data_IF_258507385270
#
_entry.id   IF_258507385270
#
_cell.length_a   1.000
_cell.length_b   1.000
_cell.length_c   1.000
_cell.angle_alpha   90.00
_cell.angle_beta   90.00
_cell.angle_gamma   90.00
#
_symmetry.space_group_name_H-M   'P 1'
#
loop_
_entity.id
_entity.type
_entity.pdbx_description
1 polymer ?
#
# COMPACT_ATOMS: atom_id res chain seq x y z
N UNK A 1 -23.54 27.67 68.95
CA UNK A 1 -23.07 26.75 67.30
C UNK A 1 -22.07 26.48 67.40
N UNK A 2 -21.80 25.56 67.09
CA UNK A 2 -20.32 24.81 67.51
C UNK A 2 -19.45 25.30 66.76
N UNK A 3 -18.20 25.47 66.78
CA UNK A 3 -17.28 25.69 66.03
C UNK A 3 -16.28 24.63 65.81
N UNK A 4 -16.03 23.61 66.53
CA UNK A 4 -15.78 22.37 65.78
C UNK A 4 -16.25 21.06 64.58
N UNK A 5 -17.40 21.82 64.42
CA UNK A 5 -18.11 21.28 63.37
C UNK A 5 -17.64 21.96 61.92
N UNK A 6 -17.23 23.22 61.71
CA UNK A 6 -16.63 23.88 61.13
C UNK A 6 -15.44 23.73 60.73
N UNK A 7 -14.41 23.06 61.94
CA UNK A 7 -12.95 22.86 61.22
C UNK A 7 -12.85 21.85 60.48
N UNK A 8 -13.84 20.71 60.77
CA UNK A 8 -13.73 19.34 60.33
C UNK A 8 -13.79 18.95 59.18
N UNK A 9 -15.15 19.93 58.88
CA UNK A 9 -15.37 20.19 57.34
C UNK A 9 -14.51 20.58 56.46
N UNK A 10 -13.79 21.86 56.48
CA UNK A 10 -12.54 22.46 56.38
C UNK A 10 -11.35 21.37 55.87
N UNK A 11 -10.75 20.73 56.74
CA UNK A 11 -10.09 19.27 56.73
C UNK A 11 -10.27 18.43 56.03
N UNK A 12 -11.35 18.09 55.40
CA UNK A 12 -12.02 16.81 54.57
C UNK A 12 -12.24 17.37 53.42
N UNK A 13 -12.37 18.67 53.60
CA UNK A 13 -12.62 19.13 51.61
C UNK A 13 -11.07 19.47 51.51
N UNK A 14 -10.08 19.81 51.87
CA UNK A 14 -8.56 19.87 51.65
C UNK A 14 -7.90 18.45 51.50
N UNK A 15 -8.06 17.33 52.29
CA UNK A 15 -7.69 16.28 51.85
C UNK A 15 -8.40 15.90 50.31
N UNK A 16 -9.45 15.72 50.35
CA UNK A 16 -10.32 15.41 48.91
C UNK A 16 -9.74 16.20 47.52
N UNK A 17 -9.43 17.60 47.36
CA UNK A 17 -8.66 18.14 46.80
C UNK A 17 -7.76 17.96 46.75
N UNK A 18 -6.92 17.82 47.31
CA UNK A 18 -5.14 17.83 47.56
C UNK A 18 -4.85 15.80 46.71
N UNK A 19 -6.06 15.08 47.08
CA UNK A 19 -6.65 13.50 46.14
C UNK A 19 -6.54 13.50 44.58
N UNK A 20 -7.80 14.56 44.61
CA UNK A 20 -7.69 14.60 42.93
C UNK A 20 -6.90 15.59 42.40
N UNK A 21 -6.03 16.33 43.15
CA UNK A 21 -5.13 17.22 42.44
C UNK A 21 -3.88 15.80 42.48
N UNK A 22 -3.67 15.11 42.98
CA UNK A 22 -2.12 13.82 43.08
C UNK A 22 -3.15 12.34 42.07
N UNK A 23 -4.23 12.31 42.18
CA UNK A 23 -5.29 11.91 40.59
C UNK A 23 -4.92 11.74 39.38
N UNK A 24 -5.04 13.22 39.35
CA UNK A 24 -4.82 13.90 37.32
C UNK A 24 -3.28 13.74 37.10
N UNK A 25 -2.23 14.52 38.19
CA UNK A 25 -1.04 14.32 37.79
C UNK A 25 -0.59 12.82 37.50
N UNK A 26 -0.81 12.19 37.72
CA UNK A 26 -0.62 10.79 37.69
C UNK A 26 -1.67 9.93 36.29
N UNK A 27 -2.29 10.94 35.75
CA UNK A 27 -2.78 10.06 34.67
C UNK A 27 -2.14 11.04 32.99
N UNK A 28 -1.59 11.99 33.63
CA UNK A 28 -1.05 12.46 32.35
C UNK A 28 0.60 11.74 31.87
N UNK A 29 0.88 10.78 32.65
CA UNK A 29 2.34 10.25 32.32
C UNK A 29 1.58 8.75 31.63
N UNK A 30 1.02 9.05 30.97
CA UNK A 30 1.35 7.91 29.61
C UNK A 30 1.76 8.81 28.88
N UNK A 31 3.25 8.07 28.90
CA UNK A 31 4.11 7.70 27.81
C UNK A 31 3.75 7.00 26.77
N UNK A 32 3.33 8.15 25.29
CA UNK A 32 3.33 8.04 24.06
C UNK A 32 5.10 7.26 24.05
N UNK A 33 4.84 6.02 24.02
CA UNK A 33 5.97 5.33 23.53
C UNK A 33 5.52 5.72 21.85
N UNK A 34 6.68 6.61 21.60
CA UNK A 34 6.60 6.92 19.94
C UNK A 34 7.57 5.67 19.74
N UNK A 35 6.92 4.79 19.06
CA UNK A 35 7.30 3.93 17.88
C UNK A 35 7.84 4.38 16.98
N UNK A 36 9.61 4.74 17.48
CA UNK A 36 10.07 5.57 16.14
C UNK A 36 9.98 4.56 15.18
N UNK A 37 8.96 4.53 13.79
CA UNK A 37 9.36 4.38 12.64
C UNK A 37 10.79 4.30 12.91
N UNK A 38 11.16 2.81 11.65
CA UNK A 38 12.62 2.97 11.26
C UNK A 38 12.69 4.18 10.75
N UNK A 39 13.45 4.73 10.23
CA UNK A 39 14.23 5.71 9.55
C UNK A 39 14.67 5.44 8.08
N UNK A 40 13.61 5.75 7.36
CA UNK A 40 14.37 5.60 5.70
C UNK A 40 15.38 5.95 5.57
N UNK A 41 16.22 5.17 4.65
CA UNK A 41 17.59 5.45 4.15
C UNK A 41 17.47 6.00 2.90
N UNK A 42 18.50 6.59 2.70
CA UNK A 42 18.68 7.15 0.80
C UNK A 42 18.86 5.93 0.30
N UNK A 43 18.11 5.13 -1.11
CA UNK A 43 18.94 4.63 -1.98
C UNK A 43 19.26 5.07 -3.41
N UNK A 44 20.06 4.33 -4.08
CA UNK A 44 20.83 4.87 -5.01
C UNK A 44 21.10 3.52 -6.35
N UNK A 45 19.91 3.02 -7.21
CA UNK A 45 19.55 2.03 -7.35
C UNK A 45 19.55 2.48 -9.07
N UNK A 46 20.11 1.47 -9.82
CA UNK A 46 20.59 1.17 -11.26
C UNK A 46 19.14 0.66 -11.93
N UNK A 47 18.93 0.19 -13.20
CA UNK A 47 17.39 0.11 -13.60
C UNK A 47 17.27 -1.73 -12.87
N UNK A 48 18.05 -2.84 -12.85
CA UNK A 48 17.99 -3.55 -12.35
C UNK A 48 17.75 -4.20 -11.09
N UNK A 49 18.42 -3.21 -10.55
CA UNK A 49 18.53 -3.46 -9.11
C UNK A 49 17.37 -3.05 -7.97
N UNK A 50 16.89 -3.74 -6.92
CA UNK A 50 15.64 -3.81 -6.20
C UNK A 50 15.65 -5.10 -5.89
N UNK A 51 14.31 -5.15 -5.68
CA UNK A 51 13.59 -6.39 -5.25
C UNK A 51 12.71 -6.82 -6.89
N UNK A 52 13.43 -7.83 -7.05
CA UNK A 52 12.56 -8.82 -8.58
C UNK A 52 12.28 -9.55 -8.46
N UNK A 53 11.13 -9.17 -9.02
CA UNK A 53 10.12 -10.44 -8.80
C UNK A 53 8.90 -11.26 -10.02
N UNK A 54 8.76 -12.35 -9.89
CA UNK A 54 8.37 -12.71 -11.34
C UNK A 54 6.61 -13.41 -11.12
N UNK A 55 5.40 -12.73 -11.64
CA UNK A 55 4.23 -12.93 -11.08
C UNK A 55 3.43 -14.15 -11.32
N UNK A 56 2.69 -14.83 -11.14
CA UNK A 56 2.30 -15.99 -11.01
C UNK A 56 1.48 -16.43 -12.17
N UNK A 57 0.77 -15.57 -12.87
CA UNK A 57 -0.11 -15.56 -13.86
C UNK A 57 0.65 -15.57 -15.25
N UNK A 58 0.48 -16.40 -16.30
CA UNK A 58 0.76 -16.11 -17.37
C UNK A 58 0.12 -15.14 -18.30
N UNK A 59 1.09 -13.97 -19.17
CA UNK A 59 2.04 -14.74 -19.32
C UNK A 59 2.89 -14.25 -18.08
N UNK A 60 4.20 -14.85 -18.02
CA UNK A 60 4.89 -14.41 -17.01
C UNK A 60 5.80 -13.10 -17.27
N UNK A 61 5.42 -12.33 -16.53
CA UNK A 61 6.10 -10.84 -16.34
C UNK A 61 6.60 -10.79 -15.15
N UNK A 62 6.90 -9.47 -15.04
CA UNK A 62 7.93 -9.49 -13.87
C UNK A 62 8.01 -7.54 -13.17
N UNK A 63 7.86 -7.45 -12.12
CA UNK A 63 8.46 -6.15 -11.72
C UNK A 63 9.93 -6.30 -10.71
N UNK A 64 10.30 -4.49 -10.59
CA UNK A 64 11.19 -4.59 -9.91
C UNK A 64 10.48 -3.68 -8.32
N UNK A 65 10.56 -4.15 -7.13
CA UNK A 65 10.44 -3.39 -6.23
C UNK A 65 11.58 -2.12 -5.70
N UNK A 66 11.65 -0.93 -6.30
CA UNK A 66 12.71 -0.04 -5.81
C UNK A 66 12.97 0.65 -4.25
N UNK A 67 11.36 0.85 -4.69
CA UNK A 67 11.44 1.80 -2.94
C UNK A 67 10.11 1.07 -2.28
N UNK A 68 10.61 0.58 -0.84
CA UNK A 68 9.44 0.18 -0.28
C UNK A 68 9.79 0.47 1.37
N UNK A 69 9.17 0.33 2.08
CA UNK A 69 9.08 0.09 3.66
C UNK A 69 10.08 -1.43 3.69
N UNK A 70 9.98 -2.61 3.07
CA UNK A 70 11.20 -3.89 3.26
C UNK A 70 12.27 -3.50 2.75
N UNK A 71 12.43 -2.82 2.45
CA UNK A 71 13.82 -2.31 1.67
C UNK A 71 14.91 -1.39 2.44
N UNK A 72 13.75 -0.58 3.35
CA UNK A 72 14.49 0.82 4.06
C UNK A 72 14.38 1.76 3.78
N UNK A 73 13.36 1.59 2.56
CA UNK A 73 13.36 2.67 1.28
C UNK A 73 12.54 3.84 2.00
N UNK A 74 11.15 3.94 1.59
CA UNK A 74 10.28 4.82 2.26
C UNK A 74 8.97 4.02 3.18
N UNK A 75 8.95 5.14 4.20
CA UNK A 75 7.99 4.59 4.91
C UNK A 75 6.01 5.39 4.45
N UNK A 76 6.27 6.20 3.24
CA UNK A 76 5.20 6.79 2.77
C UNK A 76 4.97 7.05 1.28
N UNK A 77 5.46 6.03 0.74
CA UNK A 77 5.45 5.52 -0.41
C UNK A 77 6.06 4.35 -0.62
N UNK A 78 5.58 3.82 -2.37
CA UNK A 78 6.08 2.79 -2.89
C UNK A 78 6.73 2.54 -4.11
N UNK A 79 7.75 2.62 -4.95
CA UNK A 79 7.88 3.16 -6.29
C UNK A 79 8.18 1.61 -7.13
N UNK A 80 8.05 1.03 -7.97
CA UNK A 80 8.82 0.25 -9.21
C UNK A 80 8.76 0.59 -10.38
N UNK A 81 9.26 -0.71 -11.20
CA UNK A 81 9.21 -0.90 -12.49
C UNK A 81 8.78 -2.23 -12.63
N UNK A 82 7.80 -2.10 -14.28
CA UNK A 82 7.38 -3.39 -14.34
C UNK A 82 7.59 -3.46 -16.19
N UNK A 83 7.73 -4.39 -16.96
CA UNK A 83 7.87 -4.69 -18.08
C UNK A 83 6.79 -5.49 -18.67
N UNK A 84 5.48 -5.20 -19.18
CA UNK A 84 4.23 -5.46 -19.95
C UNK A 84 4.51 -6.59 -21.08
N UNK A 85 4.88 -7.34 -21.18
CA UNK A 85 5.18 -8.48 -22.65
C UNK A 85 3.59 -8.30 -23.35
N UNK A 86 4.26 -8.54 -25.01
CA UNK A 86 2.78 -8.84 -25.86
C UNK A 86 1.67 -9.74 -25.30
N UNK A 87 0.30 -8.69 -24.74
CA UNK A 87 -0.95 -9.64 -24.30
C UNK A 87 -0.84 -9.12 -23.11
N UNK A 88 0.13 -9.22 -22.10
CA UNK A 88 0.01 -8.68 -20.72
C UNK A 88 -0.87 -8.09 -19.95
N UNK A 89 -1.68 -7.89 -18.81
CA UNK A 89 -2.36 -7.10 -18.33
C UNK A 89 -2.77 -6.90 -16.83
N UNK A 90 -2.99 -6.10 -16.52
CA UNK A 90 -3.47 -5.52 -15.17
C UNK A 90 -4.59 -5.86 -14.94
N UNK A 91 -5.27 -6.99 -14.59
CA UNK A 91 -6.62 -7.08 -14.83
C UNK A 91 -7.89 -5.41 -13.86
N UNK A 92 -9.28 -5.80 -14.49
CA UNK A 92 -9.76 -4.32 -13.45
C UNK A 92 -9.79 -4.57 -12.31
N UNK A 93 -8.96 -3.68 -11.75
CA UNK A 93 -8.89 -3.66 -10.05
C UNK A 93 -8.87 -2.08 -9.55
N UNK A 94 -9.08 -2.04 -8.15
CA UNK A 94 -8.93 -0.83 -7.55
C UNK A 94 -7.96 -0.64 -5.95
N UNK A 95 -7.34 0.35 -6.05
CA UNK A 95 -6.32 0.08 -4.32
C UNK A 95 -7.36 0.91 -3.64
N UNK A 96 -7.07 0.25 -2.31
CA UNK A 96 -8.00 0.60 -1.21
C UNK A 96 -7.19 1.92 -0.28
N UNK A 97 -7.35 3.13 -0.74
CA UNK A 97 -6.79 3.89 0.01
C UNK A 97 -5.65 4.56 -0.21
N UNK A 98 -5.08 4.47 -1.63
CA UNK A 98 -3.51 4.31 -2.26
C UNK A 98 -4.00 5.12 -3.16
N UNK A 99 -3.49 6.50 -3.57
CA UNK A 99 -3.46 6.91 -5.10
C UNK A 99 -2.19 6.55 -5.61
N UNK A 100 -2.12 5.75 -7.05
CA UNK A 100 -1.14 5.75 -8.01
C UNK A 100 -0.76 6.37 -9.18
N UNK A 101 0.82 7.04 -9.12
CA UNK A 101 0.76 7.16 -10.38
C UNK A 101 1.82 6.46 -10.75
N UNK A 102 1.19 5.96 -12.69
CA UNK A 102 1.48 5.04 -13.76
C UNK A 102 1.94 5.68 -14.73
N UNK A 103 3.54 5.94 -15.24
CA UNK A 103 4.75 6.52 -16.24
C UNK A 103 4.77 5.55 -17.15
N UNK A 104 4.56 6.14 -18.00
CA UNK A 104 5.08 5.14 -19.75
C UNK A 104 6.37 5.27 -19.96
N UNK A 105 7.29 4.41 -19.14
CA UNK A 105 8.69 4.76 -19.84
C UNK A 105 9.30 4.55 -21.36
N UNK A 106 8.20 3.09 -21.72
CA UNK A 106 8.50 2.69 -23.01
C UNK A 106 7.36 2.12 -23.53
N UNK A 107 6.87 2.04 -24.80
CA UNK A 107 5.95 1.51 -25.83
C UNK A 107 4.72 1.92 -25.41
N UNK A 108 3.42 1.17 -25.63
CA UNK A 108 2.23 1.61 -25.79
C UNK A 108 1.62 1.00 -24.25
N UNK A 109 0.48 1.38 -24.13
CA UNK A 109 -0.54 0.83 -23.49
C UNK A 109 -2.05 1.01 -23.48
N UNK A 110 -2.68 0.57 -23.39
CA UNK A 110 -4.41 0.74 -23.03
C UNK A 110 -4.75 0.80 -21.76
N UNK A 111 -5.27 1.90 -21.76
CA UNK A 111 -5.49 2.35 -20.26
C UNK A 111 -7.68 2.49 -19.80
N UNK A 112 -7.96 1.83 -19.35
CA UNK A 112 -9.35 2.19 -18.73
C UNK A 112 -9.03 2.44 -17.23
N UNK A 113 -9.65 3.95 -17.17
CA UNK A 113 -9.76 4.31 -15.99
C UNK A 113 -11.23 5.26 -15.93
N UNK A 114 -12.27 4.60 -15.05
CA UNK A 114 -13.29 4.91 -14.42
C UNK A 114 -14.06 4.75 -16.00
N UNK A 115 -14.85 4.95 -16.41
CA UNK A 115 -15.62 5.89 -17.51
C UNK A 115 -14.74 5.42 -19.29
N UNK A 116 -13.31 5.80 -19.32
CA UNK A 116 -12.40 6.54 -19.76
C UNK A 116 -11.58 5.28 -20.43
N UNK A 117 -11.01 5.41 -21.62
CA UNK A 117 -10.38 4.42 -22.29
C UNK A 117 -9.10 5.50 -23.10
N UNK A 118 -8.46 5.17 -23.15
CA UNK A 118 -6.87 6.07 -24.15
C UNK A 118 -5.52 4.81 -24.00
N UNK A 119 -5.46 4.88 -25.02
CA UNK A 119 -4.11 4.38 -25.37
C UNK A 119 -3.14 5.60 -25.38
N UNK A 120 -2.31 4.93 -24.15
CA UNK A 120 -1.03 5.88 -24.17
C UNK A 120 0.34 5.57 -24.45
N UNK A 121 1.50 6.17 -24.77
CA UNK A 121 2.91 5.78 -25.39
C UNK A 121 3.50 6.35 -24.35
N UNK A 122 4.93 6.29 -24.81
CA UNK A 122 6.22 6.75 -23.88
C UNK A 122 6.22 7.91 -23.80
N UNK A 123 6.14 8.19 -22.13
CA UNK A 123 6.01 9.80 -21.58
C UNK A 123 4.43 10.04 -21.34
N UNK A 124 3.72 9.19 -21.73
CA UNK A 124 2.25 9.24 -20.58
C UNK A 124 2.27 8.79 -19.52
N UNK A 125 1.12 9.77 -18.78
CA UNK A 125 1.11 9.36 -17.26
C UNK A 125 -0.40 9.33 -17.26
N UNK A 126 -0.51 8.15 -16.39
CA UNK A 126 -1.86 7.98 -15.36
C UNK A 126 -1.48 8.30 -14.33
N UNK A 127 -2.79 9.13 -13.84
CA UNK A 127 -3.17 9.39 -12.37
C UNK A 127 -4.53 8.94 -11.86
N UNK A 128 -3.89 7.89 -11.23
CA UNK A 128 -5.32 6.54 -10.51
C UNK A 128 -5.52 6.73 -8.83
N UNK A 129 -7.04 7.86 -8.79
CA UNK A 129 -7.34 8.15 -7.51
C UNK A 129 -7.28 6.68 -6.48
N UNK A 130 -7.34 6.79 -5.10
CA UNK A 130 -7.83 5.62 -4.65
C UNK A 130 -9.08 5.13 -4.70
N UNK A 131 -9.80 3.70 -4.85
CA UNK A 131 -11.52 3.70 -4.52
C UNK A 131 -11.76 3.78 -6.82
N UNK A 132 -10.78 3.64 -7.59
CA UNK A 132 -11.66 3.99 -8.69
C UNK A 132 -10.63 2.78 -9.45
N UNK A 133 -11.75 2.73 -10.41
CA UNK A 133 -11.40 0.95 -11.11
C UNK A 133 -10.26 1.33 -12.54
N UNK A 134 -9.50 1.01 -12.41
CA UNK A 134 -8.28 0.37 -13.70
C UNK A 134 -7.94 -0.61 -14.31
N UNK A 135 -7.91 -0.49 -15.34
CA UNK A 135 -7.12 -1.95 -16.02
C UNK A 135 -5.99 -1.42 -17.17
N UNK A 136 -4.68 -1.64 -17.42
CA UNK A 136 -3.97 -1.52 -18.41
C UNK A 136 -3.42 -2.84 -19.05
N UNK A 137 -3.23 -2.65 -20.02
CA UNK A 137 -2.73 -3.67 -21.12
C UNK A 137 -2.08 -3.69 -22.34
N UNK A 138 -1.16 -4.27 -22.18
CA UNK A 138 -0.18 -4.08 -23.68
C UNK A 138 -0.66 -4.85 -24.61
N UNK A 139 -1.75 -3.70 -25.80
CA UNK A 139 -2.06 -4.83 -26.85
C UNK A 139 -1.56 -4.28 -27.76
N UNK A 140 -0.22 -3.87 -27.75
CA UNK A 140 1.11 -3.84 -28.73
C UNK A 140 1.61 -5.34 -29.08
N UNK A 141 2.56 -5.11 -29.88
CA UNK A 141 3.49 -5.87 -30.29
C UNK A 141 4.79 -6.23 -29.53
N UNK A 142 5.11 -5.01 -29.23
CA UNK A 142 6.53 -4.56 -28.44
C UNK A 142 5.75 -4.29 -26.87
N UNK A 143 7.12 -4.99 -26.21
CA UNK A 143 7.01 -4.59 -24.48
C UNK A 143 6.51 -3.30 -24.54
N UNK A 144 6.24 -3.14 -23.63
CA UNK A 144 6.03 -1.67 -23.03
C UNK A 144 6.41 -1.93 -21.30
N UNK A 145 7.05 -0.36 -20.96
CA UNK A 145 7.55 -0.76 -20.03
C UNK A 145 7.48 0.63 -18.78
N UNK A 146 6.59 0.59 -17.41
CA UNK A 146 5.88 1.34 -16.80
C UNK A 146 6.45 1.16 -15.36
N UNK A 147 6.72 2.59 -15.15
CA UNK A 147 6.77 2.79 -13.71
C UNK A 147 5.86 3.09 -12.91
N UNK A 148 5.47 2.77 -11.66
CA UNK A 148 4.76 2.56 -10.69
C UNK A 148 5.09 3.42 -9.32
N UNK A 149 3.99 4.44 -8.58
CA UNK A 149 4.53 4.88 -7.43
C UNK A 149 3.08 5.16 -7.12
N UNK A 150 2.81 4.17 -5.51
CA UNK A 150 1.91 4.61 -4.87
C UNK A 150 2.09 5.43 -3.88
N UNK A 151 1.43 6.30 -3.28
CA UNK A 151 1.11 7.47 -2.32
C UNK A 151 1.37 6.80 -0.77
N UNK A 152 1.16 5.52 -1.06
CA UNK A 152 1.48 5.05 0.91
C UNK A 152 1.38 3.42 0.09
N UNK A 153 2.38 2.54 1.61
CA UNK A 153 2.45 1.01 1.30
C UNK A 153 0.97 0.54 1.39
N UNK A 154 0.92 -0.78 0.80
CA UNK A 154 0.30 -1.80 1.37
C UNK A 154 0.35 -2.33 0.23
N UNK A 155 0.04 -1.79 -1.20
CA UNK A 155 -0.04 -2.58 -2.73
C UNK A 155 0.75 -3.85 -2.57
N UNK A 156 2.51 -3.31 -2.30
CA UNK A 156 3.64 -3.97 -2.65
C UNK A 156 3.29 -5.57 -1.74
N UNK A 157 2.19 -6.04 -0.88
CA UNK A 157 2.16 -6.94 -0.14
C UNK A 157 1.33 -7.69 -0.95
N UNK A 158 0.15 -7.61 -1.58
CA UNK A 158 -0.45 -8.13 -2.94
C UNK A 158 0.58 -8.56 -4.08
N UNK A 159 1.33 -8.02 -4.47
CA UNK A 159 2.66 -7.88 -5.14
C UNK A 159 3.54 -9.14 -5.19
N UNK A 160 4.03 -8.79 -3.64
CA UNK A 160 4.74 -10.04 -3.15
C UNK A 160 4.09 -11.63 -3.13
N UNK A 161 2.61 -11.18 -2.53
CA UNK A 161 2.12 -12.70 -2.34
C UNK A 161 1.49 -13.04 -3.60
N UNK A 162 1.49 -12.57 -4.42
CA UNK A 162 1.15 -13.09 -5.66
C UNK A 162 2.28 -13.03 -6.84
N UNK A 163 3.41 -13.06 -6.64
CA UNK A 163 4.98 -13.28 -7.19
C UNK A 163 5.41 -14.49 -6.42
N UNK A 164 7.05 -15.12 -7.11
CA UNK A 164 7.46 -15.72 -6.83
C UNK A 164 9.49 -14.98 -6.72
N UNK A 165 10.21 -15.11 -6.35
CA UNK A 165 11.36 -14.82 -6.93
C UNK A 165 12.21 -15.20 -8.12
N UNK A 166 12.69 -14.96 -9.11
CA UNK A 166 13.19 -15.61 -10.33
C UNK A 166 13.78 -16.64 -10.45
N UNK A 167 14.37 -17.02 -9.46
CA UNK A 167 14.49 -18.84 -9.06
C UNK A 167 13.59 -19.62 -8.48
N UNK A 168 12.21 -19.29 -8.03
CA UNK A 168 10.93 -20.07 -7.86
C UNK A 168 10.31 -20.91 -8.80
N UNK A 169 10.05 -21.92 -8.63
CA UNK A 169 8.82 -22.28 -9.46
C UNK A 169 7.37 -21.71 -9.38
N UNK A 170 7.38 -20.94 -10.51
CA UNK A 170 6.16 -20.26 -11.18
C UNK A 170 4.62 -21.53 -10.89
N UNK A 171 3.74 -21.03 -9.56
CA UNK A 171 2.84 -21.89 -9.58
C UNK A 171 1.47 -21.00 -9.36
N UNK A 172 0.61 -20.74 -9.77
CA UNK A 172 -0.70 -20.14 -10.25
C UNK A 172 -1.70 -20.34 -9.07
N UNK A 173 -2.19 -19.06 -8.28
CA UNK A 173 -2.90 -19.16 -7.12
C UNK A 173 -4.53 -19.35 -6.92
N UNK A 174 -4.96 -20.17 -6.45
CA UNK A 174 -6.37 -20.35 -6.88
C UNK A 174 -7.71 -18.44 -6.56
N UNK A 175 -8.25 -18.85 -6.82
CA UNK A 175 -9.02 -17.40 -6.70
C UNK A 175 -9.07 -16.64 -4.96
N UNK A 176 -9.07 -17.68 -4.47
CA UNK A 176 -9.50 -17.88 -2.71
C UNK A 176 -7.76 -17.22 -2.27
N UNK A 177 -7.18 -17.94 -2.46
CA UNK A 177 -5.56 -17.18 -2.33
C UNK A 177 -5.65 -15.87 -3.31
N UNK A 178 -5.80 -15.50 -4.28
CA UNK A 178 -5.21 -14.42 -5.23
C UNK A 178 -6.37 -13.40 -4.19
N UNK A 179 -7.41 -13.75 -3.65
CA UNK A 179 -8.32 -12.84 -2.94
C UNK A 179 -7.93 -12.75 -1.96
N UNK A 180 -7.18 -13.33 -0.89
CA UNK A 180 -6.58 -13.01 0.22
C UNK A 180 -5.58 -12.02 0.51
N UNK A 181 -4.78 -11.98 -0.83
CA UNK A 181 -3.33 -11.64 -1.12
C UNK A 181 -3.92 -9.95 -1.45
N UNK A 182 -4.96 -10.18 -2.34
CA UNK A 182 -5.96 -8.77 -2.39
C UNK A 182 -6.28 -8.19 -0.93
N UNK A 183 -6.74 -8.57 -0.10
CA UNK A 183 -6.67 -8.36 1.49
C UNK A 183 -5.96 -7.84 1.58
N UNK A 184 -4.38 -8.16 1.58
CA UNK A 184 -2.94 -8.14 2.33
C UNK A 184 -2.78 -6.46 1.41
N UNK A 185 -2.38 -6.37 0.29
CA UNK A 185 -2.49 -5.18 -0.72
C UNK A 185 -3.49 -4.14 -0.71
N UNK A 186 -4.50 -4.14 0.22
CA UNK A 186 -5.51 -3.22 0.01
C UNK A 186 -6.01 -2.88 -1.46
N UNK A 187 -6.04 -3.69 -2.49
CA UNK A 187 -6.85 -3.88 -3.93
C UNK A 187 -7.68 -4.99 -3.85
N UNK A 188 -8.72 -4.67 -4.73
CA UNK A 188 -10.30 -5.54 -5.02
C UNK A 188 -9.94 -5.63 -6.43
N UNK A 189 -10.09 -6.74 -7.11
CA UNK A 189 -10.43 -7.43 -8.44
C UNK A 189 -11.36 -7.65 -8.88
N UNK A 190 -11.92 -7.14 -9.95
CA UNK A 190 -13.44 -7.17 -10.43
C UNK A 190 -13.88 -8.49 -10.69
N UNK A 191 -13.07 -8.69 -11.17
CA UNK A 191 -13.22 -10.33 -11.42
C UNK A 191 -13.49 -11.76 -10.27
N UNK A 192 -12.56 -11.31 -9.45
CA UNK A 192 -12.89 -11.95 -8.17
C UNK A 192 -14.31 -11.70 -6.97
N UNK A 193 -14.71 -10.46 -7.20
CA UNK A 193 -15.95 -10.03 -6.78
C UNK A 193 -17.06 -10.62 -7.46
N UNK A 194 -17.06 -10.26 -8.96
CA UNK A 194 -18.73 -10.58 -9.03
C UNK A 194 -18.51 -12.31 -9.49
N UNK A 195 -17.23 -13.33 -9.28
CA UNK A 195 -17.45 -14.60 -9.86
C UNK A 195 -16.77 -14.93 -8.43
N UNK A 196 -17.01 -15.45 -7.77
CA UNK A 196 -16.23 -15.84 -6.47
C UNK A 196 -16.23 -17.30 -6.87
N UNK A 197 -16.54 -18.16 -7.50
CA UNK A 197 -17.07 -19.66 -7.80
C UNK A 197 -15.45 -20.27 -9.30
N UNK A 198 -14.86 -19.19 -9.82
CA UNK A 198 -14.01 -19.92 -10.49
C UNK A 198 -12.31 -20.62 -10.04
#
# INVERSE_FOLDING_TARGET
>A
MNSNRVRTAFATIVVILVAICVFQTRSAQRSSATTSQPASKPLLLEKNEGERRIWREPPPGGFVLKVSPQNNGSQHLVMGTEDLVPGDEFPTHKHLGQDEILYIEKGTVQVHLGDRERDLHAGGTVFIPAYTWVSVKNAAIETASVVFVFSAPGFENYMRCDSVLPNENVTPLSADEQKACGHQGHVIYKDLEENPKK
#
